data_IF_545480519636
#
_entry.id   IF_545480519636
#
_cell.length_a   1.000
_cell.length_b   1.000
_cell.length_c   1.000
_cell.angle_alpha   90.00
_cell.angle_beta   90.00
_cell.angle_gamma   90.00
#
_symmetry.space_group_name_H-M   'P 1'
#
loop_
_entity.id
_entity.type
_entity.pdbx_description
1 polymer ?
#
# COMPACT_ATOMS: atom_id res chain seq x y z
N UNK A 1 10.35 11.59 -24.05
CA UNK A 1 10.36 10.94 -23.29
C UNK A 1 11.22 10.77 -22.31
N UNK A 2 10.92 10.62 -20.70
CA UNK A 2 11.52 10.54 -19.87
C UNK A 2 12.51 9.60 -19.88
N UNK A 3 14.34 9.61 -19.45
CA UNK A 3 14.95 8.38 -20.02
C UNK A 3 14.55 7.36 -18.34
N UNK A 4 14.56 6.25 -18.64
CA UNK A 4 14.69 5.17 -17.57
C UNK A 4 15.27 5.50 -16.18
N UNK A 5 16.79 6.01 -16.07
CA UNK A 5 16.84 6.46 -14.88
C UNK A 5 15.94 7.02 -14.07
N UNK A 6 15.66 8.36 -14.82
CA UNK A 6 14.30 9.59 -13.99
C UNK A 6 12.97 8.62 -13.92
N UNK A 7 12.45 8.27 -14.24
CA UNK A 7 11.27 6.96 -14.36
C UNK A 7 11.50 6.23 -13.30
N UNK A 8 12.53 5.80 -13.08
CA UNK A 8 12.94 4.91 -11.67
C UNK A 8 12.75 5.66 -10.52
N UNK A 9 13.86 6.72 -10.96
CA UNK A 9 13.86 7.48 -9.81
C UNK A 9 12.47 8.43 -8.89
N UNK A 10 11.71 8.78 -10.00
CA UNK A 10 10.69 9.55 -9.51
C UNK A 10 9.55 8.28 -8.92
N UNK A 11 9.80 6.88 -9.41
CA UNK A 11 9.46 5.75 -8.94
C UNK A 11 9.56 5.25 -7.43
N UNK A 12 11.05 5.51 -6.99
CA UNK A 12 11.44 5.11 -5.92
C UNK A 12 11.08 6.46 -5.11
N UNK A 13 10.67 7.55 -5.29
CA UNK A 13 10.52 8.91 -4.69
C UNK A 13 9.16 8.93 -4.11
N UNK A 14 8.15 8.47 -5.06
CA UNK A 14 6.76 8.14 -4.71
C UNK A 14 6.21 7.50 -3.94
N UNK A 15 7.10 5.94 -4.38
CA UNK A 15 6.79 4.52 -3.74
C UNK A 15 7.54 5.30 -2.19
N UNK A 16 8.27 6.13 -2.20
CA UNK A 16 8.99 6.20 -0.40
C UNK A 16 7.85 6.75 0.31
N UNK A 17 7.35 7.81 -0.61
CA UNK A 17 6.19 8.89 0.17
C UNK A 17 4.95 7.80 0.20
N UNK A 18 4.69 7.02 -0.45
CA UNK A 18 3.31 6.41 -0.20
C UNK A 18 3.47 5.02 0.74
N UNK A 19 4.90 4.74 0.97
CA UNK A 19 5.31 3.98 1.81
C UNK A 19 5.12 4.63 3.33
N UNK A 20 5.49 5.47 3.24
CA UNK A 20 5.59 6.64 4.72
C UNK A 20 4.32 6.76 4.92
N UNK A 21 3.35 7.12 4.32
CA UNK A 21 1.90 8.14 4.61
C UNK A 21 1.10 6.50 4.59
N UNK A 22 1.16 5.57 4.16
CA UNK A 22 0.15 4.01 4.80
C UNK A 22 0.77 3.88 6.20
N UNK A 23 2.43 3.81 6.28
CA UNK A 23 2.52 3.43 7.72
C UNK A 23 2.00 4.19 8.73
N UNK A 24 2.24 5.48 8.16
CA UNK A 24 1.79 6.94 9.61
C UNK A 24 -0.08 6.17 9.52
N UNK A 25 -0.81 6.03 8.20
CA UNK A 25 -2.06 5.89 8.72
C UNK A 25 -2.19 4.27 9.35
N UNK A 26 -1.07 3.28 9.10
CA UNK A 26 -1.61 2.26 9.56
C UNK A 26 -1.20 2.22 11.49
N UNK A 27 -0.30 2.92 11.44
CA UNK A 27 0.03 3.27 12.96
C UNK A 27 -0.76 3.86 13.87
N UNK A 28 -1.37 4.74 13.38
CA UNK A 28 -2.77 5.66 13.45
C UNK A 28 -3.91 4.91 13.74
N UNK A 29 -3.96 3.80 13.03
CA UNK A 29 -5.47 2.68 13.06
C UNK A 29 -5.19 1.83 14.23
N UNK A 30 -3.76 0.90 14.22
CA UNK A 30 -3.30 0.22 15.62
C UNK A 30 -3.65 1.02 16.78
N UNK A 31 -3.63 1.90 16.63
CA UNK A 31 -3.17 2.92 18.08
C UNK A 31 -4.96 3.19 18.43
N UNK A 32 -5.25 3.70 17.26
CA UNK A 32 -6.82 3.10 17.97
C UNK A 32 -7.98 1.66 18.28
N UNK A 33 -7.84 1.49 17.32
CA UNK A 33 -8.02 -0.39 17.55
C UNK A 33 -7.25 -1.31 16.49
N UNK A 34 -6.47 -2.47 17.50
CA UNK A 34 -5.43 -3.14 16.36
C UNK A 34 -6.41 -4.48 15.74
N UNK A 35 -7.68 -4.51 16.25
CA UNK A 35 -8.67 -5.45 15.03
C UNK A 35 -8.83 -4.60 14.05
N UNK A 36 -8.61 -3.39 13.38
CA UNK A 36 -9.19 -2.91 12.35
C UNK A 36 -8.36 -3.57 11.36
N UNK A 37 -7.22 -4.14 11.36
CA UNK A 37 -6.77 -5.23 10.11
C UNK A 37 -6.79 -6.51 10.45
N UNK A 38 -7.67 -7.00 11.49
CA UNK A 38 -8.06 -8.74 11.58
C UNK A 38 -7.96 -9.03 10.23
N UNK A 39 -8.42 -8.54 9.57
CA UNK A 39 -8.21 -9.23 7.90
C UNK A 39 -6.81 -9.41 7.29
N UNK A 40 -6.22 -9.08 7.43
CA UNK A 40 -4.70 -8.89 7.20
C UNK A 40 -3.61 -10.03 8.34
N UNK A 41 -4.20 -10.68 8.82
CA UNK A 41 -3.66 -11.53 9.96
C UNK A 41 -3.81 -13.46 9.51
N UNK A 42 -3.02 -13.81 9.81
CA UNK A 42 -3.42 -15.25 8.92
C UNK A 42 -4.38 -15.85 9.24
N UNK A 43 -4.95 -16.90 9.13
CA UNK A 43 -6.74 -17.49 9.29
C UNK A 43 -6.88 -18.32 10.49
N UNK A 44 -5.33 -18.49 11.36
CA UNK A 44 -5.92 -18.62 12.39
C UNK A 44 -6.04 -18.34 13.61
N UNK A 45 -5.65 -16.90 13.68
CA UNK A 45 -5.68 -15.97 14.05
C UNK A 45 -7.23 -15.33 13.72
N UNK A 46 -7.08 -15.15 12.49
CA UNK A 46 -8.67 -14.64 12.18
C UNK A 46 -9.03 -15.63 12.61
N UNK A 47 -9.73 -16.55 12.66
CA UNK A 47 -10.78 -17.76 12.86
C UNK A 47 -10.81 -17.82 14.39
N UNK A 48 -9.62 -17.10 15.32
CA UNK A 48 -9.88 -16.95 16.90
C UNK A 48 -10.29 -16.30 17.23
N UNK A 49 -10.33 -15.28 16.54
CA UNK A 49 -10.15 -13.45 17.02
C UNK A 49 -12.04 -13.42 16.70
N UNK A 50 -12.05 -13.30 15.41
CA UNK A 50 -14.05 -13.54 14.86
C UNK A 50 -13.72 -11.96 13.92
N UNK A 51 -14.66 -12.00 13.70
CA UNK A 51 -15.08 -10.58 12.70
C UNK A 51 -15.34 -9.61 13.65
N UNK A 52 -15.37 -8.32 13.11
CA UNK A 52 -15.74 -7.21 13.72
C UNK A 52 -16.81 -6.66 14.04
N UNK A 53 -17.22 -6.07 15.25
CA UNK A 53 -18.38 -5.67 15.69
C UNK A 53 -18.81 -4.91 15.05
N UNK A 54 -19.92 -4.26 15.36
CA UNK A 54 -20.71 -2.47 14.62
C UNK A 54 -19.37 -1.53 14.90
N UNK A 55 -19.15 -1.45 16.04
CA UNK A 55 -18.21 0.16 16.43
C UNK A 55 -16.71 -0.36 15.16
N UNK A 56 -15.96 -1.02 15.02
CA UNK A 56 -14.92 -1.67 14.71
C UNK A 56 -15.03 -1.36 13.33
N UNK A 57 -16.57 -2.25 12.68
CA UNK A 57 -16.15 -1.73 11.21
C UNK A 57 -16.82 -0.56 10.69
N UNK A 58 -17.13 0.46 11.55
CA UNK A 58 -17.09 2.01 11.35
C UNK A 58 -15.79 2.50 11.49
N UNK A 59 -15.28 2.40 12.43
CA UNK A 59 -13.53 2.71 12.65
C UNK A 59 -13.10 2.09 11.31
N UNK A 60 -12.97 0.74 10.53
CA UNK A 60 -12.51 0.84 9.60
C UNK A 60 -12.47 1.27 8.17
N UNK A 61 -14.06 1.81 7.87
CA UNK A 61 -14.61 2.17 7.09
C UNK A 61 -13.44 3.97 7.21
N UNK A 62 -13.69 4.53 8.35
CA UNK A 62 -13.18 5.79 8.73
C UNK A 62 -11.55 5.35 8.30
N UNK A 63 -11.07 4.27 8.71
CA UNK A 63 -9.71 4.67 8.50
C UNK A 63 -9.36 3.92 6.68
N UNK A 64 -9.70 3.66 6.36
CA UNK A 64 -9.99 3.51 4.46
C UNK A 64 -9.96 4.56 3.93
N UNK A 65 -10.72 5.95 4.15
CA UNK A 65 -10.48 7.10 3.27
C UNK A 65 -8.89 7.47 3.33
N UNK A 66 -8.40 7.79 4.60
CA UNK A 66 -7.01 8.49 4.61
C UNK A 66 -6.39 7.33 4.37
N UNK A 67 -6.20 6.07 4.35
CA UNK A 67 -5.62 4.77 3.63
C UNK A 67 -5.69 5.07 1.93
N UNK A 68 -7.11 4.83 1.72
CA UNK A 68 -6.84 5.31 -0.08
C UNK A 68 -6.16 6.77 -0.35
N UNK A 69 -6.29 7.61 0.50
CA UNK A 69 -5.41 8.81 0.08
C UNK A 69 -4.10 8.72 -0.07
N UNK A 70 -3.36 8.60 0.60
CA UNK A 70 -1.84 7.54 1.05
C UNK A 70 -1.73 6.89 -0.07
N UNK A 71 -3.06 5.88 -0.94
CA UNK A 71 -2.12 5.64 -2.12
C UNK A 71 -2.70 6.29 -3.31
N UNK A 72 -3.59 6.42 -3.66
CA UNK A 72 -3.57 7.77 -4.33
C UNK A 72 -3.12 9.25 -4.30
N UNK A 73 -2.97 9.96 -3.83
CA UNK A 73 -2.41 11.00 -3.18
C UNK A 73 -0.52 11.19 -4.04
N UNK A 74 -0.19 10.20 -3.67
CA UNK A 74 1.52 9.70 -4.31
C UNK A 74 1.61 9.18 -5.80
N UNK A 75 0.36 8.96 -6.41
CA UNK A 75 0.21 8.39 -7.89
C UNK A 75 -0.19 9.75 -8.40
N UNK A 76 -1.09 10.75 -7.87
CA UNK A 76 -1.50 11.67 -8.56
C UNK A 76 -0.19 12.75 -8.57
N UNK A 77 0.06 12.74 -7.53
CA UNK A 77 1.62 13.80 -7.43
C UNK A 77 2.33 13.05 -8.49
N UNK A 78 2.86 12.38 -8.31
CA UNK A 78 4.03 10.90 -9.38
C UNK A 78 3.45 11.94 -11.31
N UNK A 79 2.04 11.91 -11.19
CA UNK A 79 1.62 11.92 -12.67
C UNK A 79 1.96 13.40 -12.79
N UNK A 80 1.85 14.26 -11.91
CA UNK A 80 1.54 16.25 -11.85
C UNK A 80 3.24 16.33 -12.33
N UNK A 81 4.09 15.49 -11.78
CA UNK A 81 5.23 15.73 -11.49
C UNK A 81 6.51 14.65 -13.05
N UNK A 82 5.53 14.18 -13.81
CA UNK A 82 5.96 13.80 -14.77
C UNK A 82 5.27 14.75 -16.34
N UNK A 83 3.99 14.88 -15.88
CA UNK A 83 3.86 16.25 -16.65
C UNK A 83 4.53 17.48 -16.42
N UNK A 84 5.08 17.68 -15.47
CA UNK A 84 6.06 19.14 -15.52
C UNK A 84 7.41 18.99 -15.93
N UNK A 85 7.78 17.59 -16.47
CA UNK A 85 8.85 17.35 -16.85
C UNK A 85 9.05 17.38 -18.19
N UNK A 86 7.84 17.06 -19.21
CA UNK A 86 7.49 16.82 -20.53
C UNK A 86 7.58 18.49 -21.10
N UNK A 87 7.41 18.57 -22.38
CA UNK A 87 6.35 19.52 -23.20
C UNK A 87 5.35 18.54 -24.37
N UNK A 88 3.91 18.99 -23.46
CA UNK A 88 2.72 17.85 -23.59
C UNK A 88 3.26 16.72 -22.93
N UNK A 89 2.11 15.98 -23.01
CA UNK A 89 1.45 14.59 -22.02
C UNK A 89 2.71 13.74 -22.23
N UNK A 90 2.40 13.27 -20.84
CA UNK A 90 3.84 12.10 -20.58
C UNK A 90 3.15 10.70 -21.69
N UNK A 91 4.38 10.29 -21.75
CA UNK A 91 3.86 8.70 -22.24
C UNK A 91 2.99 8.31 -21.48
N UNK A 92 2.07 7.40 -22.11
CA UNK A 92 1.19 6.31 -21.25
C UNK A 92 2.38 5.12 -20.30
N UNK A 93 3.72 4.81 -21.17
CA UNK A 93 4.38 3.52 -20.78
C UNK A 93 5.14 4.38 -19.85
N UNK A 94 5.42 5.92 -19.83
CA UNK A 94 6.54 6.41 -18.69
C UNK A 94 5.30 6.42 -17.35
N UNK A 95 4.18 6.85 -17.43
CA UNK A 95 3.19 6.91 -16.40
C UNK A 95 3.25 5.47 -15.93
N UNK A 96 2.41 4.62 -16.80
CA UNK A 96 2.17 2.91 -16.38
C UNK A 96 3.91 2.64 -15.67
N UNK A 97 5.10 2.87 -16.14
CA UNK A 97 6.44 2.46 -15.30
C UNK A 97 6.90 2.96 -14.03
N UNK A 98 6.81 4.22 -13.94
CA UNK A 98 6.42 5.38 -12.48
C UNK A 98 5.61 4.90 -11.58
N UNK A 99 4.84 4.45 -11.71
CA UNK A 99 3.67 3.83 -11.18
C UNK A 99 3.81 2.66 -10.64
N UNK A 100 3.87 2.00 -11.53
CA UNK A 100 4.01 0.04 -11.25
C UNK A 100 5.57 0.44 -10.25
N UNK A 101 6.60 1.33 -10.32
CA UNK A 101 7.97 1.31 -9.24
C UNK A 101 7.42 1.77 -7.99
N UNK A 102 6.30 3.16 -8.09
CA UNK A 102 5.63 3.36 -6.92
C UNK A 102 5.10 2.20 -6.20
N UNK A 103 4.34 1.33 -6.94
CA UNK A 103 3.89 0.97 -5.80
C UNK A 103 4.38 -0.77 -5.69
N UNK A 104 5.61 -1.11 -6.44
CA UNK A 104 6.68 -1.88 -5.99
C UNK A 104 7.43 -1.52 -4.89
N UNK A 105 7.38 -0.18 -4.50
CA UNK A 105 8.56 0.20 -3.53
C UNK A 105 7.52 -0.34 -2.51
N UNK A 106 6.59 0.05 -2.63
CA UNK A 106 5.27 0.08 -0.97
C UNK A 106 5.21 -1.83 -0.35
N UNK A 107 4.62 -2.36 -2.01
CA UNK A 107 5.00 -3.69 -1.27
C UNK A 107 6.04 -4.64 -0.85
N UNK A 108 7.27 -4.00 -1.54
CA UNK A 108 8.80 -4.24 -0.94
C UNK A 108 8.74 -3.79 0.66
N UNK A 109 8.53 -2.59 0.87
CA UNK A 109 8.47 -1.95 2.07
C UNK A 109 7.29 -2.92 3.41
N UNK A 110 6.40 -2.68 2.63
CA UNK A 110 5.44 -3.59 3.89
C UNK A 110 5.95 -4.93 4.30
N UNK A 111 6.02 -5.44 3.28
CA UNK A 111 6.70 -7.26 3.36
C UNK A 111 8.19 -7.22 4.37
N UNK A 112 9.10 -6.40 4.23
CA UNK A 112 10.26 -6.42 4.65
C UNK A 112 10.19 -5.65 6.15
N UNK A 113 9.49 -4.24 6.16
CA UNK A 113 9.45 -3.43 7.23
C UNK A 113 8.36 -3.71 8.08
N UNK A 114 6.88 -4.07 7.55
CA UNK A 114 5.38 -3.68 7.88
C UNK A 114 5.39 -5.45 8.17
N UNK A 115 5.29 -6.45 7.43
CA UNK A 115 5.16 -7.66 8.02
C UNK A 115 6.12 -8.67 8.41
N UNK A 116 7.51 -8.32 8.05
CA UNK A 116 8.50 -9.00 8.42
C UNK A 116 9.20 -8.63 9.87
N UNK A 117 9.87 -7.62 9.80
CA UNK A 117 10.43 -7.13 10.78
C UNK A 117 9.18 -6.58 11.82
N UNK A 118 7.74 -5.89 11.43
CA UNK A 118 7.24 -5.16 12.47
C UNK A 118 6.23 -6.74 12.98
N UNK A 119 5.83 -7.08 12.27
CA UNK A 119 4.48 -7.77 12.85
C UNK A 119 4.86 -9.40 13.18
N UNK A 120 5.98 -10.01 12.48
CA UNK A 120 6.54 -11.44 12.72
C UNK A 120 7.61 -10.94 13.45
N UNK A 121 8.51 -10.29 13.78
CA UNK A 121 10.04 -10.40 14.26
C UNK A 121 9.55 -9.62 15.27
N UNK A 122 9.18 -8.39 15.54
CA UNK A 122 9.49 -7.46 16.72
C UNK A 122 8.22 -8.11 18.09
N UNK A 123 6.96 -7.95 16.72
CA UNK A 123 5.82 -8.65 17.44
C UNK A 123 5.25 -7.95 18.87
N UNK A 124 5.24 -6.54 18.83
CA UNK A 124 4.84 -5.68 19.64
C UNK A 124 3.15 -5.73 20.21
N UNK A 125 3.33 -5.34 21.50
CA UNK A 125 1.69 -5.69 21.89
C UNK A 125 0.73 -5.52 21.15
N UNK A 126 1.18 -4.45 20.92
CA UNK A 126 0.00 -3.46 19.79
C UNK A 126 -0.85 -4.58 19.01
N UNK A 127 -0.22 -4.87 18.61
CA UNK A 127 -0.44 -5.94 17.26
C UNK A 127 -0.82 -7.43 17.79
N UNK A 128 -0.54 -7.73 18.78
CA UNK A 128 -1.53 -8.96 19.36
C UNK A 128 -3.02 -8.93 19.66
N UNK A 129 -3.37 -9.51 19.11
CA UNK A 129 -4.98 -9.27 19.13
C UNK A 129 -5.60 -9.97 20.89
N UNK A 130 -6.17 -9.72 21.10
CA UNK A 130 -6.88 -10.29 22.56
C UNK A 130 -7.23 -11.54 22.44
N UNK A 131 -6.83 -12.57 23.12
CA UNK A 131 -7.12 -14.32 22.96
C UNK A 131 -6.62 -15.36 21.74
N UNK A 132 -5.63 -14.18 21.17
CA UNK A 132 -4.40 -14.77 20.31
C UNK A 132 -3.38 -14.95 20.64
N UNK A 133 -3.07 -14.72 21.88
CA UNK A 133 -2.00 -14.45 22.07
C UNK A 133 -0.81 -15.76 22.09
N UNK A 134 -0.04 -16.08 21.45
CA UNK A 134 0.87 -16.87 21.81
C UNK A 134 0.42 -18.07 20.18
N UNK A 135 -0.19 -17.73 19.81
CA UNK A 135 -0.54 -18.64 18.25
C UNK A 135 0.46 -18.34 17.10
N UNK A 136 0.63 -19.38 16.55
CA UNK A 136 1.78 -20.03 15.68
C UNK A 136 1.38 -18.73 14.30
N UNK A 137 0.51 -18.22 14.00
CA UNK A 137 0.19 -17.80 12.85
C UNK A 137 1.17 -16.69 13.08
N UNK A 138 0.90 -15.84 14.06
CA UNK A 138 2.25 -14.47 14.29
C UNK A 138 3.17 -14.30 13.70
N UNK A 139 4.02 -16.08 13.74
CA UNK A 139 5.53 -16.44 13.12
C UNK A 139 5.49 -16.80 11.49
N UNK A 140 4.55 -16.17 11.10
CA UNK A 140 4.56 -17.20 9.53
C UNK A 140 4.75 -15.92 8.68
N UNK A 141 6.13 -16.12 8.36
CA UNK A 141 6.72 -15.29 6.83
C UNK A 141 6.15 -15.89 5.70
N UNK A 142 5.59 -17.10 5.43
CA UNK A 142 5.76 -17.65 4.20
C UNK A 142 3.80 -16.89 3.91
N UNK A 143 2.87 -16.62 4.67
CA UNK A 143 1.90 -16.03 4.70
C UNK A 143 2.12 -14.56 4.04
N UNK A 144 2.83 -14.05 4.19
CA UNK A 144 2.91 -12.29 4.73
C UNK A 144 3.84 -12.81 2.85
N UNK A 145 4.69 -13.31 3.03
CA UNK A 145 5.26 -13.64 1.49
C UNK A 145 4.47 -13.80 0.26
N UNK A 146 3.11 -14.95 0.52
CA UNK A 146 2.41 -14.76 -0.33
C UNK A 146 1.46 -13.77 -1.05
N UNK A 147 1.35 -13.13 0.40
CA UNK A 147 0.49 -12.05 0.12
C UNK A 147 1.55 -11.05 -0.83
N UNK A 148 2.70 -10.93 -0.16
CA UNK A 148 3.80 -9.82 -1.68
C UNK A 148 3.81 -10.38 -2.72
N UNK A 149 3.59 -11.88 -3.42
CA UNK A 149 3.44 -12.08 -4.46
C UNK A 149 2.54 -11.85 -4.87
N UNK A 150 1.23 -12.09 -4.86
CA UNK A 150 -0.15 -11.66 -4.95
C UNK A 150 -0.05 -9.96 -5.34
N UNK A 151 0.66 -9.36 -4.25
CA UNK A 151 0.71 -7.64 -4.25
C UNK A 151 1.35 -6.80 -5.77
N UNK A 152 2.39 -8.33 -6.31
CA UNK A 152 2.99 -8.05 -7.49
C UNK A 152 1.94 -7.57 -8.65
N UNK A 153 0.76 -8.61 -8.68
CA UNK A 153 -0.48 -8.25 -9.46
C UNK A 153 -0.57 -6.83 -9.29
N UNK A 154 -1.11 -6.21 -7.63
CA UNK A 154 -1.69 -5.39 -7.30
C UNK A 154 -0.76 -3.78 -8.18
N UNK A 155 0.56 -4.08 -8.27
CA UNK A 155 1.38 -3.16 -8.73
C UNK A 155 0.89 -3.00 -10.05
N UNK A 156 0.99 -4.23 -11.10
CA UNK A 156 0.70 -4.22 -12.35
C UNK A 156 -0.76 -3.14 -12.35
N UNK A 157 -1.39 -3.55 -11.73
CA UNK A 157 -3.03 -2.97 -12.07
C UNK A 157 -3.30 -1.29 -11.43
N UNK A 158 -2.23 -1.44 -10.34
CA UNK A 158 -2.41 0.25 -9.96
C UNK A 158 -1.21 0.81 -11.40
N UNK A 159 -0.24 0.63 -12.01
CA UNK A 159 0.17 1.36 -12.72
C UNK A 159 -0.42 1.55 -13.88
N UNK A 160 -1.29 0.31 -14.31
CA UNK A 160 -2.25 0.43 -15.28
C UNK A 160 -3.55 1.34 -15.35
N UNK A 161 -3.98 1.00 -14.41
CA UNK A 161 -5.15 1.92 -13.81
C UNK A 161 -4.92 3.85 -13.50
N UNK A 162 -3.49 4.07 -12.85
CA UNK A 162 -3.15 5.46 -12.78
C UNK A 162 -2.53 5.87 -14.62
N UNK A 163 -2.09 4.84 -15.85
CA UNK A 163 -1.76 5.50 -16.23
C UNK A 163 -2.95 5.85 -17.67
N UNK A 164 -3.95 4.68 -17.37
CA UNK A 164 -5.09 4.76 -18.12
C UNK A 164 -5.92 5.81 -17.84
N UNK A 165 -6.08 6.53 -16.53
CA UNK A 165 -6.86 7.61 -15.80
C UNK A 165 -6.30 8.85 -16.41
N UNK A 166 -4.90 8.79 -16.37
CA UNK A 166 -4.25 9.91 -16.84
C UNK A 166 -4.40 10.67 -18.18
N UNK A 167 -4.53 9.21 -19.17
CA UNK A 167 -4.74 9.33 -20.64
C UNK A 167 -5.75 9.55 -20.81
N UNK A 168 -6.94 9.34 -20.09
CA UNK A 168 -8.16 9.71 -20.40
C UNK A 168 -8.53 11.35 -19.83
N UNK A 169 -7.95 11.79 -18.74
CA UNK A 169 -7.76 12.76 -18.33
C UNK A 169 -6.82 13.78 -19.36
N UNK A 170 -6.36 13.62 -20.41
CA UNK A 170 -5.66 14.14 -20.97
C UNK A 170 -6.32 14.63 -21.96
N UNK A 171 -6.70 13.26 -22.78
CA UNK A 171 -7.88 13.57 -23.78
C UNK A 171 -9.01 13.76 -24.06
N UNK A 172 -8.82 14.67 -22.34
CA UNK A 172 -11.12 15.55 -22.00
C UNK A 172 -10.67 16.98 -21.55
N UNK A 173 -9.16 17.31 -21.41
CA UNK A 173 -8.73 18.47 -21.04
C UNK A 173 -7.95 18.93 -22.45
N UNK A 174 -7.71 19.36 -23.20
CA UNK A 174 -7.30 19.49 -24.34
C UNK A 174 -5.89 20.73 -24.34
#
# INVERSE_FOLDING_TARGET
>A
MPALPILLQIGLLYGGLMSLAIMIVMGLGLALNPALFVGDYPPDIRAKYGPLDAHGQRQKYLIAIPFLAAIVGPLVALVVHLDGLVAGEPPFGAIFLAAFVAALVFNVVDLLIIDWLFVVTLRPRIIVLPGTEGMAGYRDYAFHFRGFLIGLGFCAVSGLLTALIAAGIYALLP
#
